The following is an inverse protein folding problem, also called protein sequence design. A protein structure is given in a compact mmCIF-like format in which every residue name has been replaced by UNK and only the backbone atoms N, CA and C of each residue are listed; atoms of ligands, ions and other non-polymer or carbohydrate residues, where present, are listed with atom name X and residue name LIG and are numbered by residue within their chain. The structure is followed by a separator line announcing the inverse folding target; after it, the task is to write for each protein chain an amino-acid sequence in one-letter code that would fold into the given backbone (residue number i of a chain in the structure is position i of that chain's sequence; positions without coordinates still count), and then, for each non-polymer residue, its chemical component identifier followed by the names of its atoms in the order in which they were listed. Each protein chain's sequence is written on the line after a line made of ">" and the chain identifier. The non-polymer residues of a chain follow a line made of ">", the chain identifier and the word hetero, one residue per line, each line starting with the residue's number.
data_IF_101238343633
#
_entry.id   IF_101238343633
#
_cell.length_a   1.000
_cell.length_b   1.000
_cell.length_c   1.000
_cell.angle_alpha   90.00
_cell.angle_beta   90.00
_cell.angle_gamma   90.00
#
_symmetry.space_group_name_H-M   'P 1'
#
loop_
_entity.id
_entity.type
_entity.pdbx_description
1 polymer ?
#
# COMPACT_ATOMS: atom_id res chain seq x y z
N UNK A 1 -1.45 4.08 6.44
CA UNK A 1 -2.47 3.16 6.67
C UNK A 1 -2.18 1.43 7.09
N UNK A 2 -2.74 1.03 7.72
CA UNK A 2 -2.21 -0.23 8.67
C UNK A 2 -2.80 -1.35 7.89
N UNK A 3 -1.89 -2.48 7.65
CA UNK A 3 -2.69 -3.55 6.98
C UNK A 3 -1.86 -4.47 7.78
N UNK A 4 -3.14 -5.46 8.01
CA UNK A 4 -3.27 -6.83 8.60
C UNK A 4 -2.66 -8.09 7.88
N UNK A 5 -1.67 -9.04 8.20
CA UNK A 5 -1.86 -9.80 7.38
C UNK A 5 -1.52 -11.18 7.89
N UNK A 6 -3.16 -11.89 7.64
CA UNK A 6 -3.20 -13.07 8.06
C UNK A 6 -2.19 -14.35 7.45
N UNK A 7 -1.29 -15.06 9.05
CA UNK A 7 -0.26 -15.62 8.89
C UNK A 7 0.51 -15.71 7.47
N UNK A 8 1.41 -14.99 7.44
CA UNK A 8 1.99 -14.33 6.38
C UNK A 8 2.75 -15.63 5.50
N UNK A 9 3.21 -16.65 6.56
CA UNK A 9 4.26 -17.27 6.12
C UNK A 9 5.51 -16.81 5.52
N UNK A 10 6.03 -17.58 4.47
CA UNK A 10 7.23 -17.00 3.71
C UNK A 10 6.91 -16.31 2.82
N UNK A 11 7.38 -14.91 3.06
CA UNK A 11 7.36 -13.63 1.75
C UNK A 11 7.91 -12.71 2.22
N UNK A 12 7.29 -11.52 1.24
CA UNK A 12 7.70 -9.76 1.99
C UNK A 12 6.42 -9.31 1.26
N UNK A 13 5.87 -8.37 2.23
CA UNK A 13 5.09 -7.21 1.27
C UNK A 13 5.38 -6.43 0.70
N UNK A 14 4.26 -6.20 -0.38
CA UNK A 14 4.88 -5.32 -1.55
C UNK A 14 3.34 -4.39 -1.70
N UNK A 15 3.96 -3.02 -2.13
CA UNK A 15 2.78 -1.86 -2.34
C UNK A 15 3.02 -1.47 -3.97
N UNK A 16 1.70 -1.26 -4.55
CA UNK A 16 1.83 -0.76 -6.01
C UNK A 16 0.79 0.20 -5.50
N UNK A 17 0.99 1.62 -5.92
CA UNK A 17 0.01 2.44 -5.68
C UNK A 17 -0.04 3.37 -7.50
N UNK A 18 -0.94 3.56 -7.32
CA UNK A 18 -1.47 4.06 -8.92
C UNK A 18 -2.54 5.19 -8.90
N UNK A 19 -2.08 6.16 -9.37
CA UNK A 19 -2.82 7.60 -9.46
C UNK A 19 -3.57 8.61 -10.67
N UNK A 20 -3.97 9.29 -10.68
CA UNK A 20 -5.22 9.73 -11.87
C UNK A 20 -4.25 10.30 -12.87
N UNK A 21 -2.86 10.66 -12.92
CA UNK A 21 -1.72 10.49 -13.95
C UNK A 21 -0.83 9.49 -13.75
N UNK A 22 -0.36 9.53 -15.30
CA UNK A 22 1.12 8.81 -15.02
C UNK A 22 1.92 8.85 -13.90
N UNK A 23 2.30 10.00 -13.34
CA UNK A 23 2.97 10.44 -12.38
C UNK A 23 3.19 8.87 -11.04
N UNK A 24 4.20 8.92 -11.12
CA UNK A 24 5.30 7.87 -9.84
C UNK A 24 5.01 8.11 -8.98
N UNK A 25 4.66 7.97 -7.96
CA UNK A 25 4.69 8.00 -6.39
C UNK A 25 6.29 8.23 -5.92
N UNK A 26 6.17 9.64 -5.16
CA UNK A 26 7.79 9.86 -4.89
C UNK A 26 8.52 9.09 -3.83
N UNK A 27 7.48 8.55 -2.96
CA UNK A 27 7.97 7.84 -2.13
C UNK A 27 6.82 6.75 -1.61
N UNK A 28 7.04 5.28 -1.31
CA UNK A 28 6.35 4.38 -0.19
C UNK A 28 7.54 4.37 0.62
N UNK A 29 6.99 3.65 1.81
CA UNK A 29 7.79 2.82 2.96
C UNK A 29 6.78 1.84 3.50
N UNK A 30 7.25 1.13 3.62
CA UNK A 30 6.71 -0.75 4.35
C UNK A 30 7.52 -0.59 5.88
N UNK A 31 6.68 -0.35 6.93
CA UNK A 31 7.53 -0.31 8.50
C UNK A 31 6.74 -1.65 9.47
N UNK A 32 6.90 -3.01 9.41
CA UNK A 32 6.63 -3.72 10.30
C UNK A 32 6.24 -3.12 11.81
N UNK A 33 4.95 -2.85 12.40
CA UNK A 33 5.28 -2.69 13.29
C UNK A 33 4.86 -3.94 14.69
N UNK A 34 4.84 -5.02 14.39
CA UNK A 34 4.63 -5.80 15.33
C UNK A 34 2.69 -6.82 14.61
N UNK A 35 2.82 -7.98 15.37
CA UNK A 35 1.65 -8.48 15.37
C UNK A 35 0.96 -8.55 13.80
N UNK A 36 1.78 -9.27 12.89
CA UNK A 36 1.64 -9.09 12.06
C UNK A 36 0.76 -7.95 11.18
N UNK A 37 0.99 -6.75 11.41
CA UNK A 37 0.25 -5.57 10.97
C UNK A 37 1.96 -4.71 10.74
N UNK A 38 1.94 -4.27 9.21
CA UNK A 38 2.63 -3.51 8.84
C UNK A 38 2.19 -2.25 8.39
N UNK A 39 2.76 -0.97 8.53
CA UNK A 39 2.63 0.50 8.14
C UNK A 39 3.46 0.52 6.90
N UNK A 40 2.20 0.76 6.05
CA UNK A 40 2.42 1.76 4.70
C UNK A 40 2.00 2.87 4.25
N UNK A 41 2.98 3.66 4.00
CA UNK A 41 2.96 5.27 4.01
C UNK A 41 2.91 5.69 2.43
N UNK A 42 2.87 6.93 2.20
CA UNK A 42 3.10 7.40 0.11
C UNK A 42 3.10 8.71 0.41
N UNK A 43 3.96 9.24 -0.22
CA UNK A 43 4.14 10.61 -0.66
C UNK A 43 3.82 10.61 -2.07
N UNK A 44 3.12 11.44 -2.45
CA UNK A 44 1.96 12.07 -3.88
C UNK A 44 2.54 13.40 -4.35
N UNK A 45 2.45 13.69 -5.61
CA UNK A 45 3.06 15.19 -5.99
C UNK A 45 1.79 15.38 -6.63
N UNK A 46 0.39 14.86 -6.81
CA UNK A 46 -0.75 15.47 -7.04
C UNK A 46 -1.98 15.31 -6.30
N UNK A 47 -3.13 15.83 -6.36
CA UNK A 47 -4.06 15.31 -5.37
C UNK A 47 -5.27 14.37 -6.72
N UNK A 48 -6.03 14.22 -5.94
CA UNK A 48 -6.78 12.83 -6.75
C UNK A 48 -6.92 11.48 -5.89
N UNK A 49 -7.68 10.57 -6.41
CA UNK A 49 -7.72 9.56 -6.11
C UNK A 49 -7.07 8.78 -6.75
N UNK A 50 -6.34 7.65 -5.44
CA UNK A 50 -5.29 6.50 -5.63
C UNK A 50 -5.85 5.22 -5.56
N UNK A 51 -5.68 4.41 -5.76
CA UNK A 51 -5.64 2.76 -6.06
C UNK A 51 -4.41 2.09 -5.44
N UNK A 52 -4.47 1.88 -3.99
CA UNK A 52 -3.14 0.91 -3.60
C UNK A 52 -3.35 -0.58 -3.40
N UNK A 53 -2.60 -1.16 -4.52
CA UNK A 53 -2.73 -2.85 -4.16
C UNK A 53 -1.89 -2.94 -3.37
N UNK A 54 -2.06 -4.08 -2.29
CA UNK A 54 -0.58 -4.92 -1.35
C UNK A 54 -0.65 -6.19 -1.64
N UNK A 55 0.26 -6.96 -1.82
CA UNK A 55 0.47 -8.56 -1.92
C UNK A 55 1.61 -8.85 -1.05
N UNK A 56 1.14 -10.02 -0.72
CA UNK A 56 2.19 -10.44 0.18
C UNK A 56 2.95 -12.07 -0.83
N UNK A 57 3.98 -11.59 -1.18
CA UNK A 57 4.30 -12.41 -2.48
C UNK A 57 3.88 -12.35 -3.78
N UNK A 58 3.13 -13.02 -4.38
CA UNK A 58 2.10 -13.44 -5.30
C UNK A 58 0.79 -13.61 -5.11
N UNK A 59 0.47 -13.50 -3.73
CA UNK A 59 -1.01 -12.87 -3.35
C UNK A 59 -1.49 -11.80 -2.59
N UNK A 60 -2.63 -11.72 -3.01
CA UNK A 60 -3.29 -10.28 -2.41
C UNK A 60 -3.34 -10.74 -1.49
N UNK A 61 -3.09 -8.94 -0.38
CA UNK A 61 -3.91 -9.35 0.96
C UNK A 61 -5.07 -9.20 0.91
N UNK A 62 -5.60 -9.12 1.94
CA UNK A 62 -7.61 -9.26 1.89
C UNK A 62 -7.73 -7.19 1.93
N UNK A 63 -8.32 -7.10 1.12
CA UNK A 63 -9.24 -5.64 1.19
C UNK A 63 -8.84 -4.60 0.08
N UNK A 64 -8.01 -5.37 -0.61
CA UNK A 64 -6.63 -4.60 -1.65
C UNK A 64 -8.00 -4.73 -3.17
N UNK A 65 -8.00 -3.85 -4.62
CA UNK A 65 -7.22 -2.18 -4.11
C UNK A 65 -7.87 -1.09 -3.15
N UNK A 66 -7.09 -0.63 -2.32
CA UNK A 66 -7.50 0.51 -1.14
C UNK A 66 -7.64 1.62 -2.24
N UNK A 67 -9.10 2.14 -2.67
CA UNK A 67 -9.11 3.35 -2.51
C UNK A 67 -8.82 4.81 -1.57
N UNK A 68 -7.75 5.68 -1.90
CA UNK A 68 -7.23 6.79 -0.85
C UNK A 68 -7.56 8.12 -1.77
N UNK A 69 -8.63 9.17 -1.49
CA UNK A 69 -8.52 10.11 -2.36
C UNK A 69 -7.72 11.39 -1.51
N UNK A 70 -6.55 11.85 -1.84
CA UNK A 70 -5.75 12.93 -1.77
C UNK A 70 -6.35 14.35 -1.97
N UNK A 71 -6.28 14.90 -0.90
CA UNK A 71 -6.24 16.61 -1.09
C UNK A 71 -5.75 17.54 -0.52
N UNK A 72 -4.96 18.71 -1.12
CA UNK A 72 -3.84 19.52 0.10
C UNK A 72 -4.75 20.32 0.66
#
# INVERSE_FOLDING_TARGET
>A
MQIWVENPGPGSLSVVVTGPSLHVVDRTSIVYTGDNVYEVSFTVPEQGVYYIQVKWGNKNVTQTPYMCEVTL
#
